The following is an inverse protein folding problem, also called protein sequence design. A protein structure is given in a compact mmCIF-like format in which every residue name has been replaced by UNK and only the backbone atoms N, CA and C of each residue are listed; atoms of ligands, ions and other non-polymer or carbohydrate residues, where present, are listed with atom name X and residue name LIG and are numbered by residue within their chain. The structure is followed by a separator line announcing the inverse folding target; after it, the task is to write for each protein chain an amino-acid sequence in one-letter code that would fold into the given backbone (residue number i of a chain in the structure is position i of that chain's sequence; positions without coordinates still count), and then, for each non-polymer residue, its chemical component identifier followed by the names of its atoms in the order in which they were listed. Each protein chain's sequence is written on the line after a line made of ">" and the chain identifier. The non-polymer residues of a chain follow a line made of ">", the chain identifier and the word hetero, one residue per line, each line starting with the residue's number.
data_IF_622877738195
#
_entry.id   IF_622877738195
#
_cell.length_a   1.000
_cell.length_b   1.000
_cell.length_c   1.000
_cell.angle_alpha   90.00
_cell.angle_beta   90.00
_cell.angle_gamma   90.00
#
_symmetry.space_group_name_H-M   'P 1'
#
loop_
_entity.id
_entity.type
_entity.pdbx_description
1 polymer ?
#
# COMPACT_ATOMS: atom_id res chain seq x y z
N UNK A 1 -17.83 22.32 6.62
CA UNK A 1 -17.10 22.28 7.95
C UNK A 1 -16.56 21.02 8.52
N UNK A 2 -15.16 20.89 8.51
CA UNK A 2 -13.97 19.44 8.73
C UNK A 2 -14.13 20.02 10.13
N UNK A 3 -14.44 18.80 10.68
CA UNK A 3 -14.19 18.75 12.46
C UNK A 3 -12.93 17.83 12.04
N UNK A 4 -11.53 18.78 12.71
CA UNK A 4 -10.40 18.46 12.75
C UNK A 4 -10.69 18.21 14.53
N UNK A 5 -10.57 16.33 15.15
CA UNK A 5 -10.48 16.38 16.63
C UNK A 5 -8.36 15.99 17.02
N UNK A 6 -8.00 16.91 18.13
CA UNK A 6 -6.91 16.23 18.27
C UNK A 6 -7.09 15.88 19.78
N UNK A 7 -6.31 15.11 20.35
CA UNK A 7 -6.22 14.46 21.86
C UNK A 7 -4.67 14.87 22.24
N UNK A 8 -4.74 15.38 23.55
CA UNK A 8 -3.40 15.86 24.08
C UNK A 8 -3.07 14.70 24.99
N UNK A 9 -1.75 14.00 24.35
CA UNK A 9 -0.79 12.94 24.41
C UNK A 9 -0.28 13.00 25.68
N UNK A 10 0.19 14.28 25.58
CA UNK A 10 1.38 14.24 26.95
C UNK A 10 1.80 16.13 27.08
N UNK A 11 0.96 16.54 28.26
CA UNK A 11 1.79 18.33 28.11
C UNK A 11 0.47 18.53 29.20
N UNK A 12 0.25 19.98 29.21
CA UNK A 12 -0.96 20.61 29.34
C UNK A 12 -1.32 21.58 28.34
N UNK A 13 -3.05 21.20 28.30
CA UNK A 13 -3.93 21.69 27.30
C UNK A 13 -4.18 23.18 26.97
N UNK A 14 -3.42 23.53 28.24
CA UNK A 14 -3.17 25.25 28.79
C UNK A 14 -1.96 25.68 27.71
N UNK A 15 -1.27 25.04 27.47
CA UNK A 15 0.13 25.01 26.85
C UNK A 15 0.03 25.17 24.81
N UNK A 16 -1.47 24.65 24.77
CA UNK A 16 -1.84 24.71 23.24
C UNK A 16 -2.43 25.76 22.95
N UNK A 17 -1.72 26.35 22.23
CA UNK A 17 -2.23 27.85 21.67
C UNK A 17 -3.04 27.56 20.33
N UNK A 18 -3.98 28.06 20.06
CA UNK A 18 -4.10 28.36 18.35
C UNK A 18 -3.17 29.31 17.34
N UNK A 19 -2.99 28.08 16.85
CA UNK A 19 -1.87 28.68 15.80
C UNK A 19 -0.25 28.14 16.41
N UNK A 20 -0.24 27.48 17.18
CA UNK A 20 1.14 27.25 17.80
C UNK A 20 2.22 26.79 17.02
N UNK A 21 3.59 26.02 16.73
CA UNK A 21 4.02 25.20 16.36
C UNK A 21 3.92 24.34 16.67
N UNK A 22 3.16 23.27 16.18
CA UNK A 22 2.77 21.74 15.90
C UNK A 22 3.42 21.19 14.75
N UNK A 23 3.87 20.02 15.20
CA UNK A 23 4.34 19.24 14.40
C UNK A 23 3.59 18.16 14.14
N UNK A 24 2.41 18.26 13.17
CA UNK A 24 1.81 16.62 12.56
C UNK A 24 3.03 15.65 12.58
N UNK A 25 3.09 14.79 13.59
CA UNK A 25 3.71 13.59 13.41
C UNK A 25 3.37 12.01 13.02
N UNK A 26 2.16 12.10 13.16
CA UNK A 26 0.82 10.90 12.69
C UNK A 26 -0.33 11.40 11.93
N UNK A 27 -1.40 11.06 11.40
CA UNK A 27 -2.36 11.48 10.03
C UNK A 27 -3.22 9.59 10.67
N UNK A 28 -4.69 9.82 11.22
CA UNK A 28 -5.43 8.71 10.57
C UNK A 28 -6.72 8.90 10.44
N UNK A 29 -7.43 8.66 9.46
CA UNK A 29 -8.56 8.68 9.06
C UNK A 29 -9.73 8.02 10.33
N UNK A 30 -10.36 8.95 10.35
CA UNK A 30 -11.64 8.32 11.88
C UNK A 30 -12.36 7.68 11.18
N UNK A 31 -13.11 7.74 10.03
CA UNK A 31 -14.62 7.90 9.75
C UNK A 31 -14.66 6.47 8.29
N UNK A 32 -13.73 6.13 7.58
CA UNK A 32 -13.76 4.89 6.48
C UNK A 32 -12.56 4.22 6.81
N UNK A 33 -12.82 3.13 6.72
CA UNK A 33 -11.51 2.07 6.42
C UNK A 33 -10.91 2.04 5.38
N UNK A 34 -9.73 2.50 5.78
CA UNK A 34 -8.38 2.91 4.66
C UNK A 34 -8.00 1.45 3.74
N UNK A 35 -8.31 0.32 4.27
CA UNK A 35 -8.04 -0.76 3.52
C UNK A 35 -9.20 -1.83 3.62
N UNK A 36 -9.35 -2.74 2.60
CA UNK A 36 -10.18 -3.59 2.33
C UNK A 36 -9.31 -4.77 2.00
N UNK A 37 -9.65 -5.61 2.81
CA UNK A 37 -8.72 -7.14 2.61
C UNK A 37 -9.40 -8.53 2.89
N UNK A 38 -9.14 -8.98 1.59
CA UNK A 38 -10.11 -10.67 1.82
C UNK A 38 -8.97 -11.72 2.48
N UNK A 39 -9.63 -12.33 3.78
CA UNK A 39 -8.83 -13.68 3.63
C UNK A 39 -9.38 -14.97 3.50
N UNK A 40 -8.85 -15.56 2.77
CA UNK A 40 -10.05 -16.91 2.14
C UNK A 40 -10.36 -17.72 3.33
N UNK A 41 -12.00 -18.01 3.03
CA UNK A 41 -12.66 -18.58 4.02
C UNK A 41 -12.23 -20.24 3.87
N UNK A 42 -11.43 -20.66 4.76
CA UNK A 42 -10.49 -21.92 4.71
C UNK A 42 -10.68 -23.18 5.63
N UNK A 43 -11.07 -24.08 5.48
CA UNK A 43 -11.59 -25.58 6.70
C UNK A 43 -9.88 -26.06 6.66
N UNK A 44 -9.10 -26.00 6.24
CA UNK A 44 -7.87 -26.53 6.02
C UNK A 44 -7.09 -26.50 6.82
N UNK A 45 -6.89 -27.91 7.85
CA UNK A 45 -5.71 -28.15 9.01
C UNK A 45 -4.08 -27.72 8.73
N UNK A 46 -3.53 -27.48 9.62
CA UNK A 46 -2.19 -27.26 9.07
C UNK A 46 -1.74 -28.03 8.70
N UNK A 47 -1.37 -29.88 8.63
CA UNK A 47 -1.10 -30.98 7.58
C UNK A 47 -1.72 -31.14 6.58
N UNK A 48 -2.91 -30.56 6.13
CA UNK A 48 -3.18 -30.36 5.09
C UNK A 48 -2.51 -29.30 4.08
N UNK A 49 -1.93 -28.09 4.25
CA UNK A 49 -1.19 -27.11 4.28
C UNK A 49 0.08 -27.77 3.73
N UNK A 50 0.48 -28.14 4.68
CA UNK A 50 1.94 -29.40 4.46
C UNK A 50 1.86 -30.27 3.84
N UNK A 51 1.12 -30.57 3.21
CA UNK A 51 0.75 -31.61 1.89
C UNK A 51 0.52 -30.80 0.66
N UNK A 52 -0.09 -29.61 0.43
CA UNK A 52 -0.08 -28.32 -0.55
C UNK A 52 1.79 -28.29 -1.00
N UNK A 53 2.10 -27.74 0.10
CA UNK A 53 3.28 -27.26 0.02
C UNK A 53 4.65 -28.11 -0.01
N UNK A 54 4.04 -29.82 0.14
CA UNK A 54 5.11 -30.58 -0.83
C UNK A 54 4.52 -30.78 -1.99
N UNK A 55 3.77 -30.65 -2.32
CA UNK A 55 3.66 -30.68 -3.84
C UNK A 55 3.79 -29.71 -4.76
N UNK A 56 3.81 -28.31 -4.05
CA UNK A 56 4.60 -27.10 -4.24
C UNK A 56 6.25 -27.28 -4.77
N UNK A 57 6.89 -27.95 -3.30
CA UNK A 57 8.22 -28.92 -4.07
C UNK A 57 8.75 -29.71 -4.86
N UNK A 58 7.99 -30.07 -5.01
CA UNK A 58 7.13 -31.20 -6.88
C UNK A 58 7.38 -30.22 -8.13
N UNK A 59 6.76 -29.49 -7.49
CA UNK A 59 6.19 -28.72 -9.05
C UNK A 59 7.56 -27.62 -9.59
N UNK A 60 8.05 -27.26 -8.38
CA UNK A 60 9.29 -26.20 -8.34
C UNK A 60 10.18 -26.99 -9.34
N UNK A 61 10.41 -28.16 -9.07
CA UNK A 61 11.65 -28.70 -9.70
C UNK A 61 10.99 -29.74 -11.00
N UNK A 62 10.00 -29.33 -11.25
CA UNK A 62 9.19 -30.12 -12.66
C UNK A 62 9.81 -29.64 -13.89
N UNK A 63 9.80 -29.83 -15.21
CA UNK A 63 10.39 -29.18 -16.26
C UNK A 63 9.39 -29.06 -17.10
N UNK A 64 7.83 -29.56 -17.04
CA UNK A 64 7.12 -29.60 -17.01
C UNK A 64 6.21 -28.18 -17.09
N UNK A 65 6.41 -27.23 -16.47
CA UNK A 65 5.60 -26.45 -15.99
C UNK A 65 6.44 -25.31 -15.44
N UNK A 66 5.84 -23.71 -16.11
CA UNK A 66 6.97 -22.92 -15.05
C UNK A 66 6.90 -21.98 -13.77
N UNK A 67 7.60 -22.99 -12.66
CA UNK A 67 6.96 -22.39 -11.48
C UNK A 67 6.93 -20.52 -11.54
N UNK A 68 5.89 -19.86 -11.25
CA UNK A 68 6.08 -18.63 -10.71
C UNK A 68 5.91 -18.22 -9.28
N UNK A 69 6.28 -17.87 -8.86
CA UNK A 69 6.17 -16.89 -7.28
C UNK A 69 6.62 -15.33 -7.56
N UNK A 70 7.38 -14.71 -8.56
CA UNK A 70 7.57 -13.17 -8.82
C UNK A 70 6.53 -12.14 -9.40
N UNK A 71 5.34 -11.53 -8.84
CA UNK A 71 4.81 -10.93 -9.39
C UNK A 71 4.92 -9.49 -9.72
N UNK A 72 6.60 -9.08 -9.65
CA UNK A 72 6.67 -8.15 -10.63
C UNK A 72 7.28 -8.38 -11.67
N UNK A 73 7.81 -9.60 -12.16
CA UNK A 73 8.38 -10.01 -13.49
C UNK A 73 7.12 -10.32 -14.39
N UNK A 74 5.91 -10.97 -13.73
CA UNK A 74 4.93 -11.44 -15.25
C UNK A 74 3.64 -11.47 -14.39
N UNK A 75 2.43 -12.07 -14.81
CA UNK A 75 0.97 -12.96 -14.46
C UNK A 75 1.37 -14.34 -14.92
N UNK A 76 0.49 -14.51 -13.57
CA UNK A 76 0.10 -16.07 -13.86
C UNK A 76 -0.51 -16.66 -14.92
N UNK A 77 -0.35 -17.50 -15.84
CA UNK A 77 -0.94 -17.77 -16.80
C UNK A 77 -2.08 -19.08 -16.19
N UNK A 78 -1.58 -19.96 -15.01
CA UNK A 78 -2.41 -20.60 -14.66
C UNK A 78 -1.93 -20.43 -12.98
N UNK A 79 -3.31 -20.23 -12.61
CA UNK A 79 -4.02 -20.00 -11.00
C UNK A 79 -4.09 -21.48 -9.69
N UNK A 80 -3.45 -22.34 -9.25
CA UNK A 80 -4.24 -22.92 -8.22
C UNK A 80 -4.74 -22.34 -6.93
N UNK A 81 -5.90 -22.48 -6.73
CA UNK A 81 -6.18 -21.97 -5.45
C UNK A 81 -7.20 -23.11 -4.74
N UNK A 82 -7.35 -22.52 -3.26
CA UNK A 82 -8.18 -23.49 -2.35
C UNK A 82 -9.08 -23.05 -1.47
N UNK A 83 -10.15 -23.94 -2.26
CA UNK A 83 -11.87 -23.32 -1.33
C UNK A 83 -12.30 -24.50 -1.23
N UNK A 84 -13.37 -24.44 0.30
CA UNK A 84 -14.35 -24.99 0.20
C UNK A 84 -13.78 -27.23 0.01
N UNK A 85 -12.58 -26.90 0.51
CA UNK A 85 -11.32 -28.29 0.40
C UNK A 85 -11.28 -28.84 -0.25
N UNK A 86 -11.54 -28.14 -1.34
CA UNK A 86 -11.17 -28.65 -2.78
C UNK A 86 -10.06 -27.58 -3.81
N UNK A 87 -9.18 -28.55 -4.21
CA UNK A 87 -8.20 -27.42 -5.36
C UNK A 87 -9.20 -27.12 -6.82
N UNK A 88 -8.72 -25.60 -7.00
CA UNK A 88 -9.70 -24.36 -7.73
C UNK A 88 -8.55 -24.30 -8.91
N UNK A 89 -8.70 -25.07 -10.24
CA UNK A 89 -7.70 -23.89 -11.04
C UNK A 89 -8.26 -22.84 -12.23
N UNK A 90 -7.62 -22.12 -12.45
CA UNK A 90 -8.32 -20.95 -13.86
C UNK A 90 -6.73 -20.79 -14.25
N UNK A 91 -7.11 -20.88 -15.84
CA UNK A 91 -6.32 -21.19 -16.58
C UNK A 91 -6.39 -19.86 -17.49
N UNK A 92 -5.85 -18.78 -17.53
CA UNK A 92 -6.56 -17.54 -18.31
C UNK A 92 -6.12 -17.30 -19.41
N UNK A 93 -5.01 -18.31 -19.72
CA UNK A 93 -4.71 -18.51 -21.63
C UNK A 93 -6.00 -19.54 -22.26
N UNK A 94 -6.96 -20.13 -21.19
CA UNK A 94 -7.92 -20.81 -22.42
C UNK A 94 -9.32 -20.58 -21.71
N UNK A 95 -8.87 -19.42 -20.78
CA UNK A 95 -10.29 -18.33 -20.43
C UNK A 95 -10.85 -19.72 -19.44
N UNK A 96 -10.37 -20.85 -19.06
CA UNK A 96 -10.82 -21.86 -18.13
C UNK A 96 -11.02 -21.86 -16.55
N UNK A 97 -11.95 -21.15 -16.12
CA UNK A 97 -12.14 -20.51 -14.76
C UNK A 97 -12.94 -21.18 -13.80
N UNK A 98 -12.69 -21.27 -12.36
CA UNK A 98 -13.18 -22.82 -11.51
C UNK A 98 -13.15 -23.71 -11.51
N UNK A 99 -12.32 -24.48 -12.59
CA UNK A 99 -12.18 -25.67 -12.67
C UNK A 99 -11.63 -26.97 -11.81
N UNK A 100 -12.61 -27.74 -10.81
CA UNK A 100 -11.95 -28.10 -9.97
C UNK A 100 -10.97 -29.31 -10.14
N UNK A 101 -9.72 -29.73 -9.85
CA UNK A 101 -8.97 -30.75 -9.75
C UNK A 101 -9.66 -32.02 -8.96
N UNK A 102 -10.02 -33.19 -9.76
CA UNK A 102 -10.07 -34.55 -9.31
C UNK A 102 -9.00 -34.70 -8.05
N UNK A 103 -7.74 -34.68 -7.81
CA UNK A 103 -7.15 -34.34 -6.96
C UNK A 103 -5.95 -33.31 -6.95
N UNK A 104 -5.43 -32.71 -6.19
CA UNK A 104 -3.91 -31.55 -6.17
C UNK A 104 -2.78 -32.58 -5.86
N UNK A 105 -2.36 -33.03 -7.41
CA UNK A 105 -0.96 -33.93 -6.66
C UNK A 105 -0.10 -33.28 -8.03
N UNK A 106 0.97 -34.11 -8.56
CA UNK A 106 2.29 -33.34 -9.24
C UNK A 106 1.39 -33.83 -10.61
N UNK A 107 0.53 -34.63 -11.00
CA UNK A 107 0.73 -35.21 -12.74
C UNK A 107 -0.56 -34.22 -13.26
N UNK A 108 -1.40 -34.08 -11.81
CA UNK A 108 -2.91 -33.40 -12.68
C UNK A 108 -2.55 -32.29 -12.68
N UNK A 109 -1.80 -31.04 -12.17
CA UNK A 109 -1.41 -30.32 -12.32
C UNK A 109 -0.39 -29.78 -12.93
N UNK A 110 0.60 -30.59 -13.29
CA UNK A 110 1.53 -30.49 -14.69
C UNK A 110 1.01 -30.73 -16.11
N UNK A 111 -0.54 -31.53 -16.08
CA UNK A 111 -1.27 -31.44 -17.28
C UNK A 111 -2.37 -30.45 -17.55
N UNK A 112 -2.48 -29.83 -16.54
CA UNK A 112 -3.28 -28.00 -16.29
C UNK A 112 -2.26 -27.37 -16.74
N UNK A 113 -1.27 -27.38 -16.55
CA UNK A 113 -0.19 -25.87 -16.60
C UNK A 113 1.27 -25.93 -17.34
N UNK A 114 0.98 -27.41 -18.48
CA UNK A 114 1.90 -27.67 -18.86
C UNK A 114 2.65 -26.11 -19.90
N UNK A 115 3.60 -26.22 -19.90
CA UNK A 115 4.63 -24.89 -20.28
C UNK A 115 3.93 -23.79 -20.20
N UNK A 116 3.17 -23.43 -19.34
CA UNK A 116 2.56 -22.42 -18.56
C UNK A 116 3.74 -21.81 -17.20
N UNK A 117 3.14 -20.39 -16.87
CA UNK A 117 3.61 -19.96 -15.64
C UNK A 117 2.17 -20.00 -14.41
N UNK A 118 2.76 -21.13 -13.74
CA UNK A 118 1.97 -21.80 -12.55
C UNK A 118 2.05 -21.28 -11.42
N UNK A 119 1.29 -20.85 -10.67
CA UNK A 119 1.41 -20.42 -9.44
C UNK A 119 -0.01 -21.23 -8.58
N UNK A 120 0.76 -21.09 -7.33
CA UNK A 120 0.07 -22.23 -6.87
C UNK A 120 -0.14 -21.44 -5.12
N UNK A 121 -1.73 -20.70 -5.09
CA UNK A 121 -1.62 -20.06 -3.65
C UNK A 121 -2.10 -21.49 -2.76
N UNK A 122 -1.33 -21.45 -2.09
CA UNK A 122 -1.45 -22.40 -0.67
C UNK A 122 -2.70 -21.80 0.40
N UNK A 123 -3.17 -22.67 0.72
CA UNK A 123 -4.68 -22.12 1.31
C UNK A 123 -3.87 -22.01 3.24
N UNK A 124 -4.57 -21.07 4.16
CA UNK A 124 -3.85 -20.53 5.20
C UNK A 124 -4.75 -21.91 5.93
N UNK A 125 -4.07 -22.09 6.98
CA UNK A 125 -4.91 -23.37 7.94
C UNK A 125 -5.30 -22.67 8.78
N UNK A 126 -6.89 -23.07 8.96
CA UNK A 126 -8.28 -22.52 9.44
C UNK A 126 -7.66 -21.24 11.01
N UNK A 127 -6.26 -21.85 11.82
CA UNK A 127 -6.10 -21.35 13.12
C UNK A 127 -5.49 -20.02 12.74
N UNK A 128 -4.92 -19.77 11.29
CA UNK A 128 -4.45 -18.48 11.03
C UNK A 128 -5.20 -17.84 10.64
N UNK A 129 -6.24 -18.27 9.90
CA UNK A 129 -7.44 -17.17 9.59
C UNK A 129 -8.52 -16.98 10.53
N UNK A 130 -8.38 -17.39 11.60
CA UNK A 130 -9.43 -17.23 12.23
C UNK A 130 -8.21 -16.30 13.69
N UNK A 131 -6.67 -15.90 13.68
CA UNK A 131 -6.35 -15.44 14.23
C UNK A 131 -6.29 -14.15 13.67
N UNK A 132 -6.08 -14.11 12.71
CA UNK A 132 -6.08 -12.97 11.53
C UNK A 132 -7.67 -12.49 11.54
N UNK A 133 -8.51 -12.91 11.72
CA UNK A 133 -9.92 -12.79 11.79
C UNK A 133 -10.41 -11.89 13.22
N UNK A 134 -9.46 -12.57 13.85
CA UNK A 134 -9.58 -11.80 15.50
C UNK A 134 -9.32 -10.65 15.73
N UNK A 135 -7.47 -10.34 15.04
CA UNK A 135 -6.60 -9.10 15.49
C UNK A 135 -7.58 -8.35 14.22
N UNK A 136 -7.51 -8.24 13.13
CA UNK A 136 -8.26 -7.68 12.64
C UNK A 136 -9.87 -6.59 13.09
N UNK A 137 -10.22 -7.82 13.83
CA UNK A 137 -12.16 -6.86 14.39
C UNK A 137 -11.27 -5.99 15.37
N UNK A 138 -10.02 -5.51 15.40
CA UNK A 138 -9.89 -4.73 16.81
C UNK A 138 -9.68 -3.44 16.19
N UNK A 139 -9.45 -3.21 14.93
CA UNK A 139 -8.95 -2.11 13.95
C UNK A 139 -9.82 -1.21 13.26
N UNK A 140 -10.66 -0.16 13.31
CA UNK A 140 -11.72 0.18 12.04
C UNK A 140 -10.69 0.72 10.78
N UNK A 141 -9.33 0.45 11.38
CA UNK A 141 -8.94 1.13 9.75
C UNK A 141 -8.78 -0.12 8.72
N UNK A 142 -9.02 -1.20 9.09
CA UNK A 142 -9.06 -2.14 8.14
C UNK A 142 -10.26 -2.91 8.44
N UNK A 143 -11.09 -2.89 6.77
CA UNK A 143 -12.48 -4.09 6.79
C UNK A 143 -11.55 -5.38 6.58
N UNK A 144 -12.03 -6.28 6.77
CA UNK A 144 -12.34 -7.39 6.25
C UNK A 144 -13.17 -8.03 5.34
N UNK A 145 -13.52 -8.21 4.23
CA UNK A 145 -14.35 -8.55 3.39
C UNK A 145 -14.67 -9.88 2.80
N UNK A 146 -15.73 -10.00 2.50
CA UNK A 146 -16.43 -11.61 2.64
C UNK A 146 -16.34 -12.36 1.22
N UNK A 147 -16.15 -11.35 -0.06
CA UNK A 147 -15.99 -11.12 -0.89
C UNK A 147 -14.66 -10.88 -1.81
N UNK A 148 -13.79 -11.99 -2.19
CA UNK A 148 -12.40 -11.10 -2.87
C UNK A 148 -12.47 -10.02 -3.83
N UNK A 149 -13.78 -9.59 -4.66
CA UNK A 149 -13.95 -8.50 -5.55
C UNK A 149 -14.07 -7.62 -4.87
N UNK A 150 -14.48 -7.67 -3.63
CA UNK A 150 -14.54 -5.91 -2.39
C UNK A 150 -13.27 -5.85 -2.06
N UNK A 151 -12.23 -6.90 -2.36
CA UNK A 151 -10.98 -6.53 -1.79
C UNK A 151 -9.88 -5.53 -2.34
N UNK A 152 -9.03 -4.65 -1.62
CA UNK A 152 -7.80 -4.11 -2.35
C UNK A 152 -6.77 -5.50 -2.56
N UNK A 153 -7.19 -6.20 -1.17
CA UNK A 153 -5.15 -6.90 -0.87
C UNK A 153 -6.16 -8.30 -0.51
N UNK A 154 -5.93 -9.10 -0.63
CA UNK A 154 -6.15 -10.54 -0.79
C UNK A 154 -4.90 -11.29 0.09
N UNK A 155 -4.74 -12.23 1.13
CA UNK A 155 -3.94 -13.06 1.60
C UNK A 155 -3.73 -14.55 0.45
N UNK A 156 -2.86 -14.42 0.35
CA UNK A 156 -1.94 -15.44 -0.13
C UNK A 156 -0.73 -16.39 0.47
N UNK A 157 -1.10 -17.19 -0.04
CA UNK A 157 -0.22 -18.27 0.85
C UNK A 157 0.95 -18.71 -0.55
N UNK A 158 2.28 -19.05 -0.43
CA UNK A 158 3.42 -19.77 -0.85
C UNK A 158 4.53 -20.11 -0.05
N UNK A 159 5.32 -20.77 -0.55
CA UNK A 159 6.51 -21.33 -0.20
C UNK A 159 7.84 -20.34 -0.19
N UNK A 160 8.52 -19.93 0.96
CA UNK A 160 9.93 -19.52 0.52
C UNK A 160 11.08 -19.90 0.03
N UNK A 161 12.32 -19.78 0.10
CA UNK A 161 13.04 -20.02 -0.70
C UNK A 161 13.78 -21.69 0.04
N UNK A 162 13.10 -21.46 1.36
CA UNK A 162 13.78 -22.87 2.22
C UNK A 162 12.28 -23.59 2.54
N UNK A 163 11.52 -23.27 1.20
CA UNK A 163 10.04 -24.55 1.13
C UNK A 163 9.11 -24.22 2.11
N UNK A 164 9.57 -23.28 3.35
CA UNK A 164 8.56 -22.78 4.84
C UNK A 164 7.29 -22.53 4.16
N UNK A 165 6.53 -22.82 4.40
CA UNK A 165 5.11 -21.83 4.22
C UNK A 165 5.08 -20.61 4.54
N UNK A 166 4.73 -20.00 3.88
CA UNK A 166 4.65 -18.29 4.17
C UNK A 166 3.66 -17.54 3.64
N UNK A 167 3.11 -16.62 4.10
CA UNK A 167 1.87 -15.64 3.79
C UNK A 167 2.49 -14.28 3.81
N UNK A 168 1.09 -13.80 2.84
CA UNK A 168 1.64 -12.71 2.58
C UNK A 168 -0.09 -11.70 1.58
N UNK A 169 0.32 -10.56 0.93
CA UNK A 169 -0.85 -10.11 0.75
C UNK A 169 -0.25 -9.40 -0.83
N UNK A 170 -1.57 -9.83 -1.80
CA UNK A 170 -1.35 -9.91 -3.11
C UNK A 170 -2.52 -8.94 -3.34
N UNK A 171 -2.40 -7.78 -4.58
CA UNK A 171 -3.38 -6.93 -5.00
C UNK A 171 -4.43 -7.48 -5.12
N UNK A 172 -5.69 -6.87 -5.52
CA UNK A 172 -6.79 -7.96 -6.16
C UNK A 172 -7.03 -7.96 -7.31
N UNK A 173 -7.46 -6.25 -7.66
CA UNK A 173 -7.20 -6.10 -9.25
C UNK A 173 -5.86 -5.76 -9.83
N UNK A 174 -5.39 -5.67 -10.76
CA UNK A 174 -4.49 -5.76 -11.62
C UNK A 174 -5.00 -4.52 -12.69
N UNK A 175 -6.44 -4.23 -12.44
CA UNK A 175 -6.66 -3.56 -13.64
C UNK A 175 -6.38 -2.19 -13.66
N UNK A 176 -5.48 -1.85 -14.53
CA UNK A 176 -4.92 -0.39 -15.20
C UNK A 176 -5.26 1.15 -14.64
N UNK A 177 -7.15 0.76 -14.06
CA UNK A 177 -7.56 1.95 -13.87
C UNK A 177 -7.83 2.68 -12.59
N UNK A 178 -7.11 1.63 -11.71
CA UNK A 178 -7.08 2.39 -10.16
C UNK A 178 -6.51 3.38 -10.05
N UNK A 179 -6.85 4.33 -9.20
CA UNK A 179 -5.43 5.40 -8.23
C UNK A 179 -4.36 4.47 -7.93
N UNK A 180 -4.81 3.30 -7.56
CA UNK A 180 -3.59 2.09 -6.95
C UNK A 180 -2.81 2.17 -7.40
N UNK A 181 -2.29 2.46 -8.53
CA UNK A 181 -1.15 2.22 -9.66
C UNK A 181 0.22 2.02 -8.81
N UNK A 182 -0.13 3.15 -7.75
CA UNK A 182 1.12 3.52 -6.76
C UNK A 182 1.26 2.62 -5.23
N UNK A 183 -0.12 1.64 -5.52
CA UNK A 183 0.10 0.63 -4.08
C UNK A 183 1.01 -0.87 -4.91
N UNK A 184 1.74 -1.13 -3.79
CA UNK A 184 2.67 -2.51 -3.79
C UNK A 184 1.61 -3.38 -4.22
N UNK A 185 2.09 -4.21 -5.12
CA UNK A 185 1.43 -5.56 -6.06
C UNK A 185 1.57 -6.31 -5.18
N UNK A 186 2.32 -6.97 -4.32
CA UNK A 186 2.20 -7.76 -3.24
C UNK A 186 3.25 -7.41 -2.11
N UNK A 187 3.19 -8.25 -1.34
CA UNK A 187 4.11 -8.02 0.14
C UNK A 187 4.87 -8.86 0.59
N UNK A 188 6.36 -8.62 0.97
CA UNK A 188 7.28 -9.37 0.95
C UNK A 188 6.23 -10.87 2.41
N UNK A 189 6.80 -11.88 1.74
CA UNK A 189 5.50 -13.02 2.69
C UNK A 189 6.52 -13.42 3.56
N UNK A 190 5.53 -13.99 5.31
CA UNK A 190 6.28 -14.16 6.20
C UNK A 190 6.36 -15.81 6.52
N UNK A 191 7.20 -16.14 6.53
CA UNK A 191 7.08 -17.61 6.96
C UNK A 191 6.73 -18.38 7.96
N UNK A 192 5.37 -19.24 8.45
CA UNK A 192 5.05 -19.92 9.05
C UNK A 192 6.01 -20.96 9.77
N UNK A 193 6.46 -20.51 10.90
CA UNK A 193 7.93 -21.35 11.19
C UNK A 193 7.94 -22.74 11.87
N UNK A 194 6.44 -22.86 12.66
CA UNK A 194 6.17 -24.03 13.54
C UNK A 194 4.51 -24.27 13.65
N UNK A 195 3.82 -25.58 13.76
CA UNK A 195 2.46 -25.45 14.31
C UNK A 195 1.97 -25.05 15.59
N UNK A 196 2.94 -23.53 16.29
CA UNK A 196 2.68 -23.59 17.61
C UNK A 196 1.90 -22.04 17.62
N UNK A 197 1.31 -21.55 18.74
CA UNK A 197 0.40 -20.68 18.75
C UNK A 197 1.23 -19.09 18.58
N UNK A 198 2.22 -19.65 19.48
CA UNK A 198 3.37 -18.50 19.02
C UNK A 198 4.17 -18.10 17.77
N UNK A 199 4.17 -18.75 17.24
CA UNK A 199 4.62 -19.05 15.32
C UNK A 199 3.38 -18.12 14.47
N UNK A 200 1.58 -18.66 14.91
CA UNK A 200 0.77 -17.89 14.62
C UNK A 200 0.62 -16.71 14.63
N UNK A 201 0.57 -16.02 16.18
CA UNK A 201 1.07 -14.76 16.76
C UNK A 201 1.36 -14.22 16.13
N UNK A 202 3.21 -14.48 16.34
CA UNK A 202 3.91 -13.40 15.16
C UNK A 202 3.90 -13.07 13.95
N UNK A 203 3.00 -14.29 12.95
CA UNK A 203 2.68 -14.31 11.57
C UNK A 203 1.61 -13.40 11.36
N UNK A 204 0.21 -13.39 12.29
CA UNK A 204 -0.92 -12.79 12.78
C UNK A 204 -0.63 -10.95 12.70
N UNK A 205 0.56 -10.94 13.51
CA UNK A 205 1.23 -9.65 13.79
C UNK A 205 1.76 -8.97 12.91
N UNK A 206 2.66 -9.80 12.08
CA UNK A 206 3.14 -9.41 10.35
C UNK A 206 2.38 -9.10 9.63
N UNK A 207 1.38 -9.78 9.82
CA UNK A 207 0.30 -9.47 8.50
C UNK A 207 -0.62 -8.20 9.34
N UNK A 208 -0.96 -8.27 9.74
CA UNK A 208 -1.34 -6.43 10.49
C UNK A 208 -0.36 -5.31 10.57
N UNK A 209 1.19 -5.77 10.73
CA UNK A 209 1.72 -4.91 10.53
C UNK A 209 1.59 -4.04 9.43
N UNK A 210 1.80 -5.29 8.10
CA UNK A 210 1.75 -4.66 6.66
C UNK A 210 0.56 -4.25 6.21
N UNK A 211 -0.60 -4.50 6.81
CA UNK A 211 -1.73 -4.04 6.91
C UNK A 211 -2.07 -2.36 6.86
N UNK A 212 -1.71 -2.06 7.98
CA UNK A 212 -1.39 -0.88 8.34
C UNK A 212 -0.44 0.10 7.98
N UNK A 213 0.60 -0.89 7.58
CA UNK A 213 0.82 0.60 5.96
C UNK A 213 0.46 0.85 5.07
N UNK A 214 0.21 -0.47 4.63
CA UNK A 214 -0.70 -0.34 3.52
C UNK A 214 -1.78 0.64 3.72
N UNK A 215 -2.61 0.70 5.04
CA UNK A 215 -4.04 1.48 5.05
C UNK A 215 -3.56 3.00 4.89
N UNK A 216 -2.59 3.13 5.64
CA UNK A 216 -1.34 4.41 5.89
C UNK A 216 -1.28 4.94 4.24
N UNK A 217 -0.74 4.19 3.74
CA UNK A 217 -0.44 4.82 2.21
C UNK A 217 -1.44 4.74 1.63
N UNK A 218 -2.56 4.09 1.61
CA UNK A 218 -4.29 4.33 0.81
C UNK A 218 -4.87 5.73 1.14
N UNK A 219 -4.59 5.47 3.00
CA UNK A 219 -5.66 6.90 3.24
C UNK A 219 -4.87 7.78 2.65
N UNK A 220 -3.07 8.94 2.20
CA UNK A 220 -2.84 9.05 1.95
C UNK A 220 -3.28 9.69 0.01
N UNK A 221 -3.32 8.73 -0.60
CA UNK A 221 -3.35 8.52 -2.21
C UNK A 221 -4.81 8.74 -2.06
N UNK A 222 -6.14 8.79 -0.99
CA UNK A 222 -7.27 8.87 -1.55
C UNK A 222 -7.60 10.12 -0.82
N UNK A 223 -6.81 10.75 -0.29
CA UNK A 223 -7.19 11.98 0.97
C UNK A 223 -8.32 13.14 -0.45
N UNK A 224 -8.96 13.25 -0.29
CA UNK A 224 -10.32 14.53 -0.41
C UNK A 224 -10.02 15.91 -0.03
N UNK A 225 -9.62 16.84 -0.73
CA UNK A 225 -9.68 17.70 -0.31
C UNK A 225 -11.20 18.09 0.28
N UNK A 226 -11.14 19.10 1.62
CA UNK A 226 -12.52 19.46 1.67
C UNK A 226 -13.38 19.95 1.09
N UNK A 227 -14.82 19.91 1.37
CA UNK A 227 -15.69 20.28 0.19
C UNK A 227 -16.22 21.36 0.18
N UNK A 228 -15.97 22.20 0.98
CA UNK A 228 -15.38 23.97 1.62
C UNK A 228 -14.15 23.98 1.21
N UNK A 229 -13.32 23.66 0.46
CA UNK A 229 -12.04 24.20 -0.25
C UNK A 229 -12.37 25.02 -0.95
N UNK A 230 -11.80 26.57 -0.53
CA UNK A 230 -11.97 27.75 -1.18
C UNK A 230 -10.92 27.68 -2.02
N UNK A 231 -10.96 28.64 -3.21
CA UNK A 231 -9.93 28.80 -4.10
C UNK A 231 -8.36 28.66 -3.31
N UNK A 232 -7.75 28.18 -4.13
CA UNK A 232 -6.03 27.52 -3.59
C UNK A 232 -5.51 27.49 -4.82
N UNK A 233 -5.41 28.75 -5.28
CA UNK A 233 -4.34 29.22 -6.36
C UNK A 233 -3.12 28.38 -6.43
N UNK A 234 -2.72 27.50 -5.88
CA UNK A 234 -0.94 26.86 -5.73
C UNK A 234 -1.25 25.21 -6.03
N UNK A 235 -0.26 24.74 -6.69
CA UNK A 235 -0.21 23.08 -7.11
C UNK A 235 1.37 23.43 -6.66
N UNK A 236 1.42 21.75 -6.35
CA UNK A 236 2.96 21.34 -6.25
C UNK A 236 3.86 20.91 -7.51
N UNK A 237 4.37 21.42 -7.68
CA UNK A 237 5.50 20.86 -9.42
C UNK A 237 6.19 20.21 -8.84
N UNK A 238 6.96 18.88 -9.12
CA UNK A 238 7.97 18.09 -9.22
C UNK A 238 8.88 18.18 -10.30
N UNK A 239 10.21 18.87 -10.26
CA UNK A 239 10.95 18.80 -11.73
C UNK A 239 12.48 17.75 -11.71
N UNK A 240 12.59 17.58 -12.46
CA UNK A 240 14.29 17.00 -12.82
C UNK A 240 15.02 18.00 -12.62
N UNK A 241 16.24 17.45 -11.26
CA UNK A 241 16.55 19.21 -11.17
C UNK A 241 17.99 18.98 -12.26
N UNK A 242 18.34 18.02 -13.08
CA UNK A 242 19.05 18.15 -14.20
C UNK A 242 18.65 18.70 -15.06
N UNK A 243 17.54 17.82 -15.81
CA UNK A 243 17.08 18.53 -17.04
C UNK A 243 16.14 19.43 -17.26
N UNK A 244 15.98 19.96 -15.80
CA UNK A 244 14.83 20.99 -15.28
C UNK A 244 12.94 20.95 -15.70
N UNK A 245 13.29 19.47 -16.42
CA UNK A 245 11.57 18.86 -17.15
C UNK A 245 10.51 18.50 -15.83
N UNK A 246 9.45 19.05 -15.99
CA UNK A 246 8.47 18.47 -15.03
C UNK A 246 8.37 17.47 -15.09
N UNK A 247 8.34 16.46 -14.18
CA UNK A 247 7.76 15.21 -13.85
C UNK A 247 6.55 14.64 -13.87
N UNK A 248 6.55 13.79 -15.35
CA UNK A 248 4.38 13.69 -16.16
C UNK A 248 4.33 12.43 -15.40
N UNK A 249 2.97 11.59 -16.15
CA UNK A 249 2.81 9.87 -15.80
C UNK A 249 3.90 9.31 -16.48
N UNK A 250 4.92 9.66 -16.68
CA UNK A 250 6.06 8.34 -17.21
C UNK A 250 6.81 8.44 -15.79
N UNK A 251 6.88 8.87 -14.71
CA UNK A 251 7.29 8.69 -13.18
C UNK A 251 8.60 9.59 -13.42
N UNK A 252 9.39 9.10 -12.55
CA UNK A 252 11.03 9.42 -11.81
C UNK A 252 11.86 8.23 -12.11
N UNK A 253 12.98 7.99 -11.85
CA UNK A 253 13.63 6.98 -12.10
C UNK A 253 14.89 6.90 -11.26
N UNK A 254 15.07 5.86 -10.85
CA UNK A 254 16.23 5.60 -9.30
C UNK A 254 17.33 6.66 -10.26
N UNK A 255 17.90 7.23 -9.26
CA UNK A 255 19.10 8.47 -9.34
C UNK A 255 18.58 9.49 -9.96
N UNK A 256 17.18 9.60 -10.45
CA UNK A 256 16.87 11.00 -10.55
C UNK A 256 17.19 11.91 -9.44
N UNK A 257 17.51 13.12 -9.32
CA UNK A 257 17.51 14.50 -8.90
C UNK A 257 16.36 15.25 -9.00
N UNK A 258 15.33 15.42 -8.02
CA UNK A 258 14.33 16.07 -8.43
C UNK A 258 14.16 17.17 -7.51
N UNK A 259 14.09 18.67 -7.79
CA UNK A 259 13.36 20.01 -7.41
C UNK A 259 11.93 19.81 -7.33
N UNK A 260 11.27 20.43 -5.90
CA UNK A 260 10.32 20.57 -5.54
C UNK A 260 9.65 21.94 -5.45
N UNK A 261 8.78 22.15 -5.93
CA UNK A 261 8.16 23.07 -5.94
C UNK A 261 7.03 23.51 -5.70
N UNK A 262 6.34 24.97 -4.83
CA UNK A 262 4.97 25.32 -4.84
C UNK A 262 4.96 26.26 -5.71
N UNK A 263 3.98 26.41 -6.98
CA UNK A 263 3.55 27.23 -7.82
C UNK A 263 1.93 27.74 -8.45
N UNK A 264 1.95 28.97 -8.22
CA UNK A 264 0.94 29.86 -8.50
C UNK A 264 -0.01 29.33 -9.58
N UNK A 265 -1.11 28.62 -9.57
CA UNK A 265 -2.09 28.64 -10.92
C UNK A 265 -2.45 30.16 -11.39
N UNK A 266 -2.55 29.59 -13.06
CA UNK A 266 -2.25 30.76 -13.98
C UNK A 266 -3.63 32.27 -13.20
N UNK A 267 -4.91 31.95 -12.55
CA UNK A 267 -6.15 32.68 -12.22
C UNK A 267 -5.54 33.23 -10.79
N UNK A 268 -4.12 33.00 -10.26
CA UNK A 268 -3.86 33.64 -9.34
C UNK A 268 -4.04 34.80 -8.32
N UNK A 269 -4.08 35.47 -9.26
CA UNK A 269 -4.33 37.03 -9.36
C UNK A 269 -6.19 37.05 -9.32
N UNK A 270 -6.85 36.60 -9.55
CA UNK A 270 -7.90 36.89 -9.85
C UNK A 270 -9.12 36.71 -8.73
N UNK A 271 -8.90 36.48 -7.70
CA UNK A 271 -9.39 36.47 -6.32
C UNK A 271 -8.66 37.12 -5.42
N UNK A 272 -9.21 37.15 -4.14
CA UNK A 272 -8.75 37.61 -3.15
C UNK A 272 -8.45 35.86 -2.03
N UNK A 273 -7.34 35.73 -1.75
CA UNK A 273 -6.51 34.44 -1.33
C UNK A 273 -6.35 34.70 0.40
N UNK A 274 -6.86 33.97 0.93
CA UNK A 274 -6.72 33.95 2.50
C UNK A 274 -5.91 33.64 2.85
N UNK A 275 -5.11 33.52 3.80
CA UNK A 275 -3.83 33.16 4.11
C UNK A 275 -3.79 31.44 4.40
N UNK A 276 -3.40 30.80 4.22
CA UNK A 276 -3.20 29.48 4.79
C UNK A 276 -1.75 28.81 5.06
N UNK A 277 -1.66 27.69 5.67
CA UNK A 277 -0.64 27.27 5.79
C UNK A 277 0.20 26.03 5.04
N UNK A 278 0.77 25.97 4.43
CA UNK A 278 0.83 24.79 3.79
C UNK A 278 1.75 23.75 4.02
N UNK A 279 1.52 22.79 4.06
CA UNK A 279 2.68 21.41 4.97
C UNK A 279 2.86 20.36 3.37
N UNK A 280 3.92 19.98 3.50
CA UNK A 280 4.52 19.37 2.16
C UNK A 280 5.34 17.40 3.27
N UNK A 281 4.75 16.54 2.89
CA UNK A 281 5.87 15.51 3.17
C UNK A 281 6.01 15.07 2.16
N UNK A 282 6.68 13.82 2.81
CA UNK A 282 7.24 12.61 1.91
C UNK A 282 6.81 11.50 2.92
N UNK A 283 6.96 10.01 1.66
CA UNK A 283 6.36 9.09 2.60
C UNK A 283 7.05 8.09 2.00
N UNK A 284 7.75 6.97 2.85
CA UNK A 284 8.60 5.75 2.31
C UNK A 284 8.02 4.75 2.38
N UNK A 285 8.23 3.89 1.48
CA UNK A 285 7.92 2.22 1.27
C UNK A 285 7.50 1.64 2.74
N UNK A 286 7.97 2.25 4.09
CA UNK A 286 7.75 1.69 4.91
C UNK A 286 6.07 1.98 5.50
N UNK A 287 6.18 2.89 4.62
CA UNK A 287 4.50 4.05 5.87
C UNK A 287 5.53 4.95 6.74
N UNK A 288 6.64 5.57 6.74
CA UNK A 288 7.35 6.66 7.47
C UNK A 288 7.15 7.86 6.77
N UNK A 289 6.61 9.12 7.37
CA UNK A 289 6.13 10.21 7.24
C UNK A 289 7.26 11.37 7.70
N UNK A 290 7.34 11.81 6.95
CA UNK A 290 8.69 12.90 7.03
C UNK A 290 8.26 14.29 6.44
N UNK A 291 7.89 15.31 7.13
CA UNK A 291 7.65 16.90 6.82
C UNK A 291 8.95 17.03 6.06
N UNK A 292 9.24 17.77 5.01
CA UNK A 292 9.55 18.13 4.13
C UNK A 292 9.53 19.83 4.31
N UNK A 293 9.13 20.20 4.21
CA UNK A 293 8.43 21.41 4.20
C UNK A 293 7.62 21.73 5.11
N UNK A 294 7.46 23.29 5.87
CA UNK A 294 8.30 23.70 6.23
C UNK A 294 9.46 23.05 6.90
N UNK A 295 10.68 23.86 6.74
CA UNK A 295 12.23 22.82 7.48
C UNK A 295 11.49 23.30 8.59
N UNK A 296 12.23 22.17 9.86
CA UNK A 296 12.33 22.60 11.12
C UNK A 296 13.19 23.51 11.87
N UNK A 297 14.09 24.09 11.20
CA UNK A 297 14.94 25.14 11.33
C UNK A 297 14.14 26.42 11.19
N UNK A 298 13.23 26.45 10.52
CA UNK A 298 12.19 27.96 10.12
C UNK A 298 10.97 28.02 10.24
N UNK A 299 10.80 27.27 11.24
CA UNK A 299 9.25 27.37 11.97
C UNK A 299 8.10 27.40 10.85
N UNK A 300 7.00 27.74 11.95
CA UNK A 300 5.71 28.40 11.17
C UNK A 300 5.65 29.28 10.08
N UNK A 301 6.64 30.34 10.41
CA UNK A 301 6.51 31.48 9.43
C UNK A 301 6.41 31.47 7.80
N UNK A 302 7.32 30.51 7.55
CA UNK A 302 7.59 30.38 6.15
C UNK A 302 6.10 30.06 5.21
N UNK A 303 6.01 28.96 5.70
CA UNK A 303 4.83 27.78 5.05
C UNK A 303 3.69 28.74 5.58
N UNK A 304 3.59 30.03 5.83
CA UNK A 304 1.70 30.52 5.32
C UNK A 304 1.83 31.35 4.26
N UNK A 305 1.01 31.03 3.22
CA UNK A 305 0.55 31.50 1.63
C UNK A 305 -0.85 32.32 1.80
N UNK A 306 -0.55 33.29 1.13
CA UNK A 306 0.83 33.88 0.24
C UNK A 306 1.53 34.61 1.18
N UNK A 307 2.87 34.47 0.76
CA UNK A 307 4.38 35.18 1.45
C UNK A 307 3.83 36.53 1.30
N UNK A 308 3.86 36.91 2.27
CA UNK A 308 3.48 38.53 2.24
C UNK A 308 5.23 39.10 2.30
N UNK A 309 5.50 39.16 1.33
CA UNK A 309 6.82 40.27 0.88
C UNK A 309 6.50 41.59 0.18
N UNK A 310 7.11 42.66 0.16
CA UNK A 310 7.63 43.78 -0.11
C UNK A 310 7.62 43.89 -2.01
N UNK A 311 7.88 43.21 -2.39
CA UNK A 311 8.06 42.79 -3.72
C UNK A 311 7.29 41.81 -4.10
N UNK A 312 5.94 42.09 -3.60
CA UNK A 312 5.07 41.46 -4.71
C UNK A 312 4.46 39.74 -4.29
N UNK A 313 3.37 39.40 -4.67
CA UNK A 313 3.07 37.47 -3.87
C UNK A 313 4.07 36.78 -4.73
N UNK A 314 4.93 36.21 -4.30
CA UNK A 314 6.10 35.15 -5.12
C UNK A 314 5.12 33.74 -5.87
N UNK A 315 4.81 33.83 -7.20
CA UNK A 315 4.39 32.85 -7.86
C UNK A 315 4.78 31.54 -8.00
N UNK A 316 5.86 31.70 -7.43
CA UNK A 316 7.10 30.41 -7.26
C UNK A 316 8.05 29.96 -5.86
N UNK A 317 8.09 29.01 -4.83
CA UNK A 317 9.28 29.05 -3.87
C UNK A 317 9.46 27.52 -4.19
N UNK A 318 10.43 27.52 -4.74
CA UNK A 318 11.61 25.90 -4.16
C UNK A 318 11.46 26.01 -3.15
N UNK A 319 10.95 24.43 -2.64
CA UNK A 319 10.80 23.71 -1.17
C UNK A 319 12.27 23.18 -0.43
N UNK A 320 12.89 22.45 -1.72
CA UNK A 320 13.48 21.25 -1.85
C UNK A 320 14.37 21.10 -2.77
N UNK A 321 15.76 20.39 -2.29
CA UNK A 321 15.97 19.09 -3.44
C UNK A 321 16.45 17.89 -3.12
N UNK A 322 16.29 16.83 -3.69
CA UNK A 322 16.75 15.70 -3.12
C UNK A 322 17.46 14.80 -4.34
N UNK A 323 17.94 13.51 -4.10
CA UNK A 323 18.15 12.66 -5.14
C UNK A 323 17.17 11.32 -4.38
N UNK A 324 16.88 11.24 -5.71
CA UNK A 324 16.31 9.59 -5.84
C UNK A 324 17.34 8.52 -5.05
N UNK A 325 17.79 8.44 -4.25
CA UNK A 325 18.79 7.48 -3.18
C UNK A 325 17.90 6.68 -2.80
N UNK A 326 17.71 5.23 -3.45
CA UNK A 326 17.18 3.60 -3.48
C UNK A 326 15.84 3.61 -3.64
N UNK A 327 15.53 2.50 -3.93
CA UNK A 327 14.00 2.03 -4.79
C UNK A 327 12.55 2.62 -3.50
N UNK A 328 13.10 3.69 -2.67
CA UNK A 328 12.00 4.09 -2.05
C UNK A 328 10.89 4.65 -3.02
N UNK A 329 9.98 4.14 -3.20
CA UNK A 329 8.43 4.33 -3.93
C UNK A 329 8.46 5.93 -2.49
N UNK A 330 8.62 6.98 -3.08
CA UNK A 330 8.47 8.58 -2.49
C UNK A 330 7.19 9.03 -2.44
N UNK A 331 6.03 8.95 -2.33
CA UNK A 331 4.85 9.55 -2.66
C UNK A 331 5.08 11.33 -1.68
N UNK A 332 4.73 12.20 -2.31
CA UNK A 332 4.82 14.05 -2.08
C UNK A 332 3.42 14.52 -2.03
N UNK A 333 2.78 14.62 -0.79
CA UNK A 333 1.98 15.16 -0.84
C UNK A 333 1.64 16.49 0.17
N UNK A 334 0.73 17.15 -0.35
CA UNK A 334 0.42 18.53 0.19
C UNK A 334 -0.90 18.79 0.97
N UNK A 335 -0.15 18.87 2.19
CA UNK A 335 -1.85 19.14 3.11
C UNK A 335 -1.85 20.81 3.28
N UNK A 336 -3.08 21.63 3.04
CA UNK A 336 -3.60 22.76 3.32
C UNK A 336 -4.71 22.92 4.57
N UNK A 337 -3.86 23.64 5.63
CA UNK A 337 -5.09 23.64 7.08
C UNK A 337 -5.00 25.30 6.82
#
# INVERSE_FOLDING_TARGET
>A
MGRCEAELISGKISDVKKAGPYEVTNWVSTRIPLLKVYVPEVTFSYEDVVKQAGINTLLKKSTAVKWFNDFEKAEPDVTINFSAGKAIANDFITKSMNTPLKEFNLAETENIAKDKNLFVNLAAPKKLAESIKIKFAEYKTIQLVNNPADAQYILYGTTDDNNNIAYGLVKADIALKDSLASMPLYTRPVALTANTDAAYKNLTDSIFDVSLKLSKIRGWLTLISPEDATFFPYKLVMRNATTKAEVDSNGVKLGDKLDLSIEATEDYLDRPIAKKYIYVFTIDVKGKMQLIYPLAAEGSNQNKFPLNNEEGMPRKKLLFSTDLLQPHYQSVQIIIS
#
